data_IF_700136942012
#
_entry.id   IF_700136942012
#
_cell.length_a   1.000
_cell.length_b   1.000
_cell.length_c   1.000
_cell.angle_alpha   90.00
_cell.angle_beta   90.00
_cell.angle_gamma   90.00
#
_symmetry.space_group_name_H-M   'P 1'
#
loop_
_entity.id
_entity.type
_entity.pdbx_description
1 polymer ?
#
# COMPACT_ATOMS: atom_id res chain seq x y z
N UNK A 1 -3.49 4.43 -6.82
CA UNK A 1 -2.79 3.09 -6.11
C UNK A 1 -2.95 3.17 -5.30
N UNK A 2 -3.07 2.35 -4.53
CA UNK A 2 -3.30 2.45 -2.97
C UNK A 2 -1.77 1.50 -2.06
N UNK A 3 -1.04 1.88 -1.37
CA UNK A 3 -0.29 1.16 -0.15
C UNK A 3 -0.60 0.85 1.06
N UNK A 4 -0.85 -0.80 1.45
CA UNK A 4 -1.24 -1.04 2.60
C UNK A 4 -0.60 -2.06 3.60
N UNK A 5 -0.43 -1.73 4.88
CA UNK A 5 0.01 -2.73 5.78
C UNK A 5 -0.49 -3.87 5.96
N UNK A 6 -0.02 -4.81 5.53
CA UNK A 6 -0.41 -6.41 5.85
C UNK A 6 -0.88 -6.96 7.14
N UNK A 7 -0.04 -6.44 8.24
CA UNK A 7 -0.24 -6.14 9.30
C UNK A 7 -0.70 -5.45 10.31
N UNK A 8 -2.04 -4.39 9.24
CA UNK A 8 -2.60 -2.83 9.77
C UNK A 8 -3.53 -3.90 10.92
N UNK A 9 -4.03 -3.47 12.25
CA UNK A 9 -4.93 -3.73 13.01
C UNK A 9 -6.48 -3.26 12.77
N UNK A 10 -6.10 -1.55 12.27
CA UNK A 10 -6.83 -0.98 11.68
C UNK A 10 -7.91 -1.15 10.60
N UNK A 11 -7.15 -2.16 9.65
CA UNK A 11 -7.57 -2.42 8.23
C UNK A 11 -6.74 -3.40 7.90
N UNK A 12 -7.88 -4.54 8.31
CA UNK A 12 -7.67 -5.86 8.39
C UNK A 12 -8.03 -6.50 6.67
N UNK A 13 -6.96 -7.35 6.55
CA UNK A 13 -7.28 -8.38 5.25
C UNK A 13 -9.04 -8.32 4.68
N UNK A 14 -9.84 -8.66 5.86
CA UNK A 14 -11.33 -8.26 5.32
C UNK A 14 -11.53 -7.23 5.03
N UNK A 15 -11.23 -5.94 5.08
CA UNK A 15 -11.06 -4.37 4.76
C UNK A 15 -10.77 -4.38 3.06
N UNK A 16 -9.73 -5.29 3.44
CA UNK A 16 -8.84 -5.05 2.10
C UNK A 16 -9.18 -5.43 0.86
N UNK A 17 -9.30 -6.88 0.87
CA UNK A 17 -10.40 -7.60 -0.10
C UNK A 17 -11.63 -6.82 -0.89
N UNK A 18 -12.48 -6.55 0.08
CA UNK A 18 -13.77 -6.26 -0.84
C UNK A 18 -13.03 -4.63 -1.61
N UNK A 19 -12.26 -3.69 -1.23
CA UNK A 19 -11.84 -2.74 -1.45
C UNK A 19 -11.40 -2.80 -2.87
N UNK A 20 -10.15 -3.70 -2.54
CA UNK A 20 -9.21 -4.68 -3.56
C UNK A 20 -10.31 -4.83 -4.99
N UNK A 21 -11.26 -5.45 -4.62
CA UNK A 21 -12.29 -5.96 -5.55
C UNK A 21 -13.14 -4.75 -6.29
N UNK A 22 -13.66 -3.96 -5.57
CA UNK A 22 -14.42 -2.54 -5.87
C UNK A 22 -13.20 -1.73 -7.10
N UNK A 23 -12.19 -1.79 -7.07
CA UNK A 23 -11.10 -0.76 -7.44
C UNK A 23 -11.16 -1.86 -8.74
N UNK A 24 -11.25 -3.13 -8.88
CA UNK A 24 -10.72 -3.93 -9.54
C UNK A 24 -11.68 -3.63 -11.40
N UNK A 25 -13.17 -3.61 -10.47
CA UNK A 25 -14.15 -3.52 -11.01
C UNK A 25 -14.45 -1.90 -11.67
N UNK A 26 -13.91 -0.92 -11.04
CA UNK A 26 -14.40 0.33 -11.06
C UNK A 26 -14.13 0.28 -13.05
N UNK A 27 -13.11 -0.63 -13.55
CA UNK A 27 -12.44 0.19 -14.93
C UNK A 27 -11.16 1.00 -14.76
N UNK A 28 -11.45 1.88 -13.80
CA UNK A 28 -9.63 2.78 -13.41
C UNK A 28 -8.63 2.33 -13.34
N UNK A 29 -7.96 2.81 -13.87
CA UNK A 29 -6.24 1.88 -13.95
C UNK A 29 -5.70 1.90 -12.60
N UNK A 30 -5.60 1.30 -11.89
CA UNK A 30 -5.71 1.32 -10.45
C UNK A 30 -4.23 0.31 -10.02
N UNK A 31 -3.60 0.44 -8.73
CA UNK A 31 -2.75 -0.82 -8.30
C UNK A 31 -2.53 -0.91 -6.53
N UNK A 32 -3.31 -1.66 -6.25
CA UNK A 32 -3.09 -2.13 -4.55
C UNK A 32 -2.17 -2.75 -3.96
N UNK A 33 -0.99 -2.41 -3.30
CA UNK A 33 -0.03 -3.13 -2.68
C UNK A 33 -0.05 -3.27 -1.62
N UNK A 34 -0.68 -4.27 -1.02
CA UNK A 34 -0.11 -4.97 0.59
C UNK A 34 1.20 -5.00 0.93
N UNK A 35 2.02 -4.74 1.70
CA UNK A 35 3.74 -5.01 2.36
C UNK A 35 3.11 -5.97 3.97
N UNK A 36 3.08 -7.22 3.45
CA UNK A 36 3.04 -8.55 4.64
C UNK A 36 3.71 -8.30 6.05
N UNK A 37 3.00 -8.38 7.02
CA UNK A 37 3.94 -8.22 8.26
C UNK A 37 3.95 -6.88 8.64
N UNK A 38 3.47 -5.67 7.72
CA UNK A 38 3.65 -4.31 7.88
C UNK A 38 2.54 -3.53 8.59
N UNK A 39 2.99 -2.91 9.96
CA UNK A 39 1.86 -2.11 10.70
C UNK A 39 1.29 -1.19 9.96
N UNK A 40 0.21 -0.64 10.52
CA UNK A 40 -0.07 0.80 10.67
C UNK A 40 1.30 1.66 10.46
N UNK A 41 0.91 2.68 9.73
CA UNK A 41 2.13 3.19 9.58
C UNK A 41 3.81 2.65 9.18
N UNK A 42 3.62 2.06 8.74
CA UNK A 42 5.09 1.30 8.70
C UNK A 42 6.04 2.27 8.19
N UNK A 43 5.62 3.04 6.99
CA UNK A 43 6.60 4.13 6.51
C UNK A 43 6.62 5.27 7.57
N UNK A 44 6.88 5.41 8.82
CA UNK A 44 6.98 6.09 9.71
C UNK A 44 8.77 5.49 10.07
N UNK A 45 9.68 6.78 10.17
CA UNK A 45 11.19 6.14 9.61
C UNK A 45 11.55 5.71 10.88
N UNK A 46 10.61 5.71 12.31
CA UNK A 46 11.51 5.34 13.39
C UNK A 46 11.17 3.54 12.99
N UNK A 47 10.41 2.65 12.28
CA UNK A 47 10.56 1.63 12.39
C UNK A 47 11.30 1.17 11.18
N UNK A 48 12.59 0.84 11.83
CA UNK A 48 13.45 0.33 10.83
C UNK A 48 13.70 -0.80 10.48
N UNK A 49 12.71 -1.92 11.29
CA UNK A 49 12.19 -3.15 10.66
C UNK A 49 11.41 -3.38 9.36
N UNK A 50 11.09 -2.34 9.05
CA UNK A 50 10.05 -2.24 7.88
C UNK A 50 10.56 -0.57 6.72
N UNK A 51 12.25 -0.82 6.79
CA UNK A 51 13.06 0.58 5.92
C UNK A 51 12.81 -0.18 4.38
N UNK A 52 12.21 -1.79 4.00
CA UNK A 52 12.67 -2.38 3.02
C UNK A 52 11.12 -2.06 2.58
N UNK A 53 10.14 -1.89 3.15
CA UNK A 53 8.95 -1.46 2.78
C UNK A 53 8.54 0.00 2.20
N UNK A 54 9.01 0.35 3.18
CA UNK A 54 9.10 1.99 3.29
C UNK A 54 9.54 2.54 1.64
N UNK A 55 10.77 1.84 1.66
CA UNK A 55 11.69 2.38 0.55
C UNK A 55 11.09 2.11 -0.85
N UNK A 56 10.72 0.35 -0.82
CA UNK A 56 9.42 0.17 -2.48
C UNK A 56 8.02 1.34 -2.53
N UNK A 57 7.37 1.23 -1.33
CA UNK A 57 6.54 2.48 -1.71
C UNK A 57 6.72 4.13 -1.56
N UNK A 58 7.97 4.07 -1.13
CA UNK A 58 8.64 5.30 -1.67
C UNK A 58 8.78 5.45 -3.21
N UNK A 59 9.06 4.61 -3.91
CA UNK A 59 9.83 4.06 -5.43
C UNK A 59 8.48 4.13 -6.07
N UNK A 60 7.50 3.57 -5.34
CA UNK A 60 6.26 2.86 -6.27
C UNK A 60 5.42 4.73 -6.51
N UNK A 61 5.70 5.35 -5.68
CA UNK A 61 4.82 6.26 -5.41
C UNK A 61 5.82 7.53 -6.05
N UNK A 62 6.92 7.49 -6.34
CA UNK A 62 7.13 8.54 -7.36
C UNK A 62 7.12 7.77 -8.81
N UNK A 63 7.17 6.63 -9.03
CA UNK A 63 7.11 6.16 -10.57
C UNK A 63 5.71 6.59 -10.96
N UNK A 64 4.43 6.42 -9.94
CA UNK A 64 3.47 6.94 -10.33
C UNK A 64 2.19 8.20 -10.42
N UNK A 65 3.74 8.81 -9.53
CA UNK A 65 3.31 10.45 -9.53
C UNK A 65 4.22 10.92 -11.45
N UNK A 66 5.28 10.51 -11.56
CA UNK A 66 6.26 10.64 -12.95
C UNK A 66 5.27 9.88 -14.07
N UNK A 67 4.53 8.75 -14.07
CA UNK A 67 3.63 8.37 -14.85
C UNK A 67 2.72 9.07 -16.01
N UNK A 68 1.97 9.87 -14.19
CA UNK A 68 1.09 10.75 -14.80
C UNK A 68 0.98 12.13 -14.14
N UNK A 69 2.19 12.83 -14.32
CA UNK A 69 2.58 14.13 -14.23
C UNK A 69 2.24 15.64 -15.52
#
# INVERSE_FOLDING_TARGET
>A
MALMGGADTFITAADIEPFKTAMDASGIENEVKVYEGAPHSFFDRSYEQHAEASADAWRRMLAFVEKHR
#
